data_IF_314467883883
#
_entry.id   IF_314467883883
#
_cell.length_a   1.000
_cell.length_b   1.000
_cell.length_c   1.000
_cell.angle_alpha   90.00
_cell.angle_beta   90.00
_cell.angle_gamma   90.00
#
_symmetry.space_group_name_H-M   'P 1'
#
loop_
_entity.id
_entity.type
_entity.pdbx_description
1 polymer ?
#
# COMPACT_ATOMS: atom_id res chain seq x y z
N UNK A 1 -0.66 -8.73 -14.04
CA UNK A 1 -1.16 -7.40 -13.44
C UNK A 1 -2.01 -6.90 -13.11
N UNK A 2 -1.85 -6.45 -12.11
CA UNK A 2 -3.07 -5.78 -11.11
C UNK A 2 -2.91 -3.96 -11.71
N UNK A 3 -3.90 -3.31 -12.04
CA UNK A 3 -3.80 -1.56 -11.90
C UNK A 3 -5.05 -1.45 -10.69
N UNK A 4 -4.31 -0.22 -10.54
CA UNK A 4 -5.10 0.47 -8.92
C UNK A 4 -5.01 2.02 -9.55
N UNK A 5 -6.40 2.71 -8.51
CA UNK A 5 -6.50 4.17 -8.79
C UNK A 5 -5.77 5.28 -8.17
N UNK A 6 -4.91 4.77 -7.18
CA UNK A 6 -4.11 5.24 -6.28
C UNK A 6 -3.33 4.19 -5.61
N UNK A 7 -2.23 4.76 -4.66
CA UNK A 7 -1.36 3.55 -4.09
C UNK A 7 -2.19 3.12 -2.61
N UNK A 8 -3.17 3.98 -1.86
CA UNK A 8 -3.75 3.81 -1.50
C UNK A 8 -4.80 2.40 -1.77
N UNK A 9 -5.31 2.26 -2.43
CA UNK A 9 -6.26 1.04 -2.87
C UNK A 9 -5.46 0.00 -3.21
N UNK A 10 -3.61 -0.02 -3.60
CA UNK A 10 -2.88 -0.93 -4.14
C UNK A 10 -2.80 -1.53 -2.75
N UNK A 11 -2.39 -0.60 -1.83
CA UNK A 11 -2.05 -0.47 -0.24
C UNK A 11 -2.92 -1.37 0.71
N UNK A 12 -4.19 -1.00 0.40
CA UNK A 12 -5.39 -1.38 1.13
C UNK A 12 -5.93 -3.40 0.24
N UNK A 13 -5.35 -3.44 -0.93
CA UNK A 13 -5.88 -4.71 -1.79
C UNK A 13 -4.24 -5.68 -0.74
N UNK A 14 -3.21 -4.91 -1.01
CA UNK A 14 -1.72 -6.27 0.08
C UNK A 14 -2.46 -6.30 1.36
N UNK A 15 -3.28 -5.25 1.80
CA UNK A 15 -3.31 -5.32 3.69
C UNK A 15 -4.38 -6.61 3.44
N UNK A 16 -5.17 -6.88 2.62
CA UNK A 16 -6.46 -7.84 2.28
C UNK A 16 -6.09 -9.20 1.81
N UNK A 17 -4.96 -9.54 0.91
CA UNK A 17 -4.49 -10.63 -0.09
C UNK A 17 -3.20 -10.89 0.76
N UNK A 18 -2.44 -10.09 0.83
CA UNK A 18 -0.53 -11.09 1.16
C UNK A 18 -0.10 -10.40 2.63
N UNK A 19 -0.64 -9.18 3.19
CA UNK A 19 -0.27 -9.25 4.60
C UNK A 19 -0.97 -10.14 4.87
N UNK A 20 -2.29 -10.87 4.98
CA UNK A 20 -2.89 -11.87 5.79
C UNK A 20 -2.47 -13.49 5.99
N UNK A 21 -1.57 -13.40 4.52
CA UNK A 21 -1.11 -14.80 4.33
C UNK A 21 0.65 -14.92 5.07
N UNK A 22 0.98 -13.56 5.34
CA UNK A 22 2.49 -13.43 6.14
C UNK A 22 2.21 -14.20 7.35
N UNK A 23 3.42 -15.18 7.26
CA UNK A 23 3.73 -15.71 8.93
C UNK A 23 4.07 -14.63 10.03
N UNK A 24 3.87 -15.45 11.07
CA UNK A 24 3.29 -14.57 12.23
C UNK A 24 4.92 -13.71 12.48
N UNK A 25 5.68 -13.93 12.49
CA UNK A 25 7.15 -13.58 12.26
C UNK A 25 7.49 -12.86 11.55
N UNK A 26 7.19 -12.96 9.89
CA UNK A 26 7.57 -11.50 8.80
C UNK A 26 6.38 -10.62 9.14
N UNK A 27 5.15 -10.56 9.63
CA UNK A 27 4.57 -9.97 9.81
C UNK A 27 5.04 -8.39 10.64
N UNK A 28 5.78 -9.09 12.21
CA UNK A 28 6.30 -8.24 12.67
C UNK A 28 7.30 -6.72 12.52
N UNK A 29 7.03 -6.21 13.22
CA UNK A 29 8.02 -4.59 12.91
C UNK A 29 7.02 -3.75 11.90
N UNK A 30 8.18 -3.57 10.98
CA UNK A 30 7.63 -2.60 9.51
C UNK A 30 5.69 -3.02 9.16
N UNK A 31 5.45 -4.35 9.20
CA UNK A 31 4.34 -4.80 8.29
C UNK A 31 3.28 -4.41 9.47
N UNK A 32 3.32 -4.85 10.24
CA UNK A 32 2.13 -4.80 11.74
C UNK A 32 1.61 -3.32 11.98
N UNK A 33 3.28 -2.90 11.76
CA UNK A 33 2.98 -1.07 12.11
C UNK A 33 2.49 -0.75 11.19
N UNK A 34 2.31 -0.66 9.73
CA UNK A 34 1.79 -0.26 9.02
C UNK A 34 0.08 -0.72 9.05
N UNK A 35 0.16 -1.95 9.17
CA UNK A 35 -1.22 -2.69 9.09
C UNK A 35 -1.88 -1.67 9.89
N UNK A 36 -1.39 -1.78 11.36
CA UNK A 36 -2.33 -0.31 12.43
C UNK A 36 -2.28 0.93 12.46
N UNK A 37 -1.20 1.45 11.56
CA UNK A 37 -1.54 2.69 11.34
C UNK A 37 -2.20 3.17 10.20
N UNK A 38 -2.78 2.57 9.07
CA UNK A 38 -3.97 2.21 8.16
C UNK A 38 -5.08 2.24 8.77
N UNK A 39 -5.01 0.89 9.13
CA UNK A 39 -6.85 0.72 10.06
C UNK A 39 -6.97 1.21 11.51
N UNK A 40 -6.15 1.76 11.68
CA UNK A 40 -6.76 3.21 12.82
C UNK A 40 -6.60 4.67 12.39
N UNK A 41 -6.35 4.65 11.16
CA UNK A 41 -6.32 5.84 10.48
C UNK A 41 -5.42 7.18 11.17
N UNK A 42 -3.99 6.21 11.91
CA UNK A 42 -2.90 7.56 12.62
C UNK A 42 -2.22 7.85 11.82
N UNK A 43 -2.61 7.65 10.48
CA UNK A 43 -1.61 8.26 9.25
C UNK A 43 -0.93 7.74 8.86
N UNK A 44 -0.19 7.01 7.61
CA UNK A 44 0.91 6.91 7.16
C UNK A 44 0.98 7.00 5.72
N UNK A 45 2.05 7.69 5.25
CA UNK A 45 2.68 8.33 4.07
C UNK A 45 2.48 7.08 2.86
N UNK A 46 2.33 7.68 2.02
CA UNK A 46 2.17 6.87 0.32
C UNK A 46 3.69 6.32 0.31
N UNK A 47 4.39 7.44 0.66
CA UNK A 47 6.26 6.57 0.32
C UNK A 47 6.06 5.60 1.45
N UNK A 48 5.62 5.24 2.43
CA UNK A 48 5.58 4.11 3.18
C UNK A 48 4.91 2.69 2.72
N UNK A 49 3.91 3.38 2.26
CA UNK A 49 3.15 2.21 0.98
C UNK A 49 4.01 1.22 0.80
N UNK A 50 4.38 2.68 -0.85
CA UNK A 50 5.15 2.07 -1.70
C UNK A 50 6.22 1.36 -1.47
N UNK A 51 6.90 1.95 -0.49
CA UNK A 51 7.98 0.83 0.55
C UNK A 51 7.94 -0.33 0.47
N UNK A 52 6.74 -0.59 1.35
CA UNK A 52 6.11 -1.79 1.73
C UNK A 52 5.86 -2.40 0.40
N UNK A 53 4.90 -2.05 0.16
CA UNK A 53 4.01 -2.74 -2.06
C UNK A 53 5.60 -3.16 -2.98
N UNK A 54 6.52 -2.55 -2.39
CA UNK A 54 7.88 -2.55 -3.41
C UNK A 54 8.76 -3.97 -3.04
N UNK A 55 8.82 -4.53 -1.71
CA UNK A 55 9.07 -5.84 -0.98
C UNK A 55 8.22 -7.19 -1.46
N UNK A 56 7.35 -6.90 -2.26
CA UNK A 56 6.54 -8.08 -2.38
C UNK A 56 6.25 -8.03 -3.48
N UNK A 57 6.71 -6.76 -4.63
CA UNK A 57 6.65 -6.84 -5.95
C UNK A 57 7.01 -5.42 -7.16
N UNK A 58 6.78 -5.58 -8.18
CA UNK A 58 7.13 -4.25 -8.92
C UNK A 58 6.27 -3.11 -8.92
N UNK A 59 6.31 -1.86 -8.99
CA UNK A 59 5.46 -0.81 -8.93
C UNK A 59 6.11 0.20 -10.12
N UNK A 60 4.85 0.37 -10.77
CA UNK A 60 4.78 1.62 -12.11
C UNK A 60 3.89 1.62 -11.80
N UNK A 61 4.01 3.16 -10.99
CA UNK A 61 3.27 4.43 -10.76
C UNK A 61 3.36 5.70 -12.09
N UNK A 62 2.25 5.12 -12.86
CA UNK A 62 1.69 6.62 -13.75
C UNK A 62 0.84 7.56 -13.20
N UNK A 63 1.20 8.92 -12.97
CA UNK A 63 0.26 9.90 -12.42
C UNK A 63 -0.66 10.41 -13.54
N UNK A 64 -2.15 10.25 -13.75
CA UNK A 64 -2.74 11.05 -14.64
C UNK A 64 -3.23 12.10 -14.27
N UNK A 65 -2.93 13.43 -14.86
CA UNK A 65 -2.93 14.54 -14.64
C UNK A 65 -3.98 15.24 -15.44
N UNK A 66 -5.27 15.07 -15.20
CA UNK A 66 -6.49 16.00 -16.13
C UNK A 66 -7.03 17.13 -15.53
N UNK A 67 -6.47 18.53 -16.21
CA UNK A 67 -6.85 19.36 -16.39
C UNK A 67 -7.71 19.90 -17.43
N UNK A 68 -8.76 20.78 -16.71
CA UNK A 68 -10.16 20.81 -17.66
C UNK A 68 -10.29 22.70 -17.25
N UNK A 69 -10.01 23.37 -18.38
CA UNK A 69 -10.62 24.98 -18.37
C UNK A 69 -12.13 24.80 -18.35
N UNK A 70 -12.83 25.74 -17.56
CA UNK A 70 -14.48 25.97 -17.54
C UNK A 70 -14.68 26.48 -19.03
#
# INVERSE_FOLDING_TARGET
>A
MKKFTSVEEAFEWWLANIYQTLPADTKEGRYRNAWRDYTFKKGISQKRMKEILSDFGDIDEKTTITFKLR
#
